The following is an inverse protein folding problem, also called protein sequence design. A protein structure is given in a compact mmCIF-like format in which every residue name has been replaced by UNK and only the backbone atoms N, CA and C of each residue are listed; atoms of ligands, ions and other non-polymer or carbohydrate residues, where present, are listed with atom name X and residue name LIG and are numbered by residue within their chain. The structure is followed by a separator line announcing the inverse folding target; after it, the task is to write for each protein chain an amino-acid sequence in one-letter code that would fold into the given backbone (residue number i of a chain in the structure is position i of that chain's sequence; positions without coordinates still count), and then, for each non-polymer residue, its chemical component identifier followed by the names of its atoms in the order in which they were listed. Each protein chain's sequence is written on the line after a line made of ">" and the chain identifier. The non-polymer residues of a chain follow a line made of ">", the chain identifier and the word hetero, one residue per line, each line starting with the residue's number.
data_IF_677500540254
#
_entry.id   IF_677500540254
#
_cell.length_a   1.000
_cell.length_b   1.000
_cell.length_c   1.000
_cell.angle_alpha   90.00
_cell.angle_beta   90.00
_cell.angle_gamma   90.00
#
_symmetry.space_group_name_H-M   'P 1'
#
loop_
_entity.id
_entity.type
_entity.pdbx_description
1 polymer ?
#
# COMPACT_ATOMS: atom_id res chain seq x y z
N UNK A 1 39.58 -2.06 -38.79
CA UNK A 1 38.84 -2.96 -38.10
C UNK A 1 39.92 -3.73 -37.36
N UNK A 2 39.70 -4.00 -36.24
CA UNK A 2 40.06 -5.00 -34.91
C UNK A 2 39.14 -5.00 -34.13
N UNK A 3 38.34 -6.40 -33.85
CA UNK A 3 37.61 -7.06 -33.15
C UNK A 3 38.58 -6.91 -31.20
N UNK A 4 37.79 -6.22 -30.28
CA UNK A 4 37.86 -6.17 -28.97
C UNK A 4 37.54 -7.82 -28.51
N UNK A 5 38.52 -8.44 -27.41
CA UNK A 5 38.23 -9.49 -27.06
C UNK A 5 37.65 -9.14 -25.44
N UNK A 6 36.70 -9.83 -25.14
CA UNK A 6 36.10 -9.67 -24.14
C UNK A 6 36.84 -10.92 -22.53
N UNK A 7 37.24 -10.35 -22.14
CA UNK A 7 38.02 -11.00 -20.86
C UNK A 7 37.30 -11.64 -19.95
N UNK A 8 36.90 -12.21 -19.71
CA UNK A 8 36.05 -12.67 -18.77
C UNK A 8 36.83 -13.20 -17.48
N UNK A 9 36.79 -12.51 -16.67
CA UNK A 9 37.19 -12.88 -15.39
C UNK A 9 36.54 -13.48 -13.83
N UNK A 10 37.19 -15.00 -14.41
CA UNK A 10 37.03 -16.07 -12.92
C UNK A 10 37.47 -15.38 -11.79
N UNK A 11 36.06 -15.04 -10.90
CA UNK A 11 36.90 -14.99 -9.16
C UNK A 11 36.22 -16.19 -8.45
N UNK A 12 37.30 -17.15 -8.07
CA UNK A 12 37.15 -17.94 -7.47
C UNK A 12 36.15 -18.23 -6.20
N UNK A 13 35.84 -19.31 -5.72
CA UNK A 13 34.68 -19.98 -5.37
C UNK A 13 35.91 -19.94 -3.83
N UNK A 14 35.68 -19.45 -2.97
CA UNK A 14 35.84 -19.87 -1.78
C UNK A 14 34.92 -20.69 -0.21
N UNK A 15 35.45 -21.68 -0.17
CA UNK A 15 34.66 -22.77 0.53
C UNK A 15 35.04 -22.36 2.27
N UNK A 16 34.26 -22.06 3.07
CA UNK A 16 34.46 -21.97 4.33
C UNK A 16 33.96 -22.75 4.89
N UNK A 17 34.17 -23.71 6.13
CA UNK A 17 33.73 -24.67 6.72
C UNK A 17 32.93 -25.34 7.64
N UNK A 18 31.88 -26.29 7.92
CA UNK A 18 31.32 -27.02 8.58
C UNK A 18 31.12 -26.51 10.13
N UNK A 19 30.79 -25.42 11.14
CA UNK A 19 31.09 -26.00 12.62
C UNK A 19 30.23 -26.08 13.23
N UNK A 20 30.11 -27.75 13.81
CA UNK A 20 29.27 -27.95 14.57
C UNK A 20 28.97 -27.67 16.22
N UNK A 21 28.11 -27.86 16.91
CA UNK A 21 28.17 -28.27 18.17
C UNK A 21 27.37 -26.69 19.04
N UNK A 22 26.53 -26.90 19.85
CA UNK A 22 26.19 -27.30 21.01
C UNK A 22 24.91 -27.81 21.50
N UNK A 23 24.33 -29.10 21.66
CA UNK A 23 22.95 -28.96 22.82
C UNK A 23 22.73 -28.56 23.69
N UNK A 24 21.96 -27.16 24.32
CA UNK A 24 21.47 -26.73 25.33
C UNK A 24 20.49 -27.04 25.82
N UNK A 25 19.82 -28.06 26.44
CA UNK A 25 18.86 -28.47 27.45
C UNK A 25 18.44 -27.40 28.39
N UNK A 26 17.61 -26.99 28.07
CA UNK A 26 17.35 -25.63 29.78
C UNK A 26 15.79 -25.65 29.77
N UNK A 27 14.99 -26.45 30.85
CA UNK A 27 14.22 -26.13 31.76
C UNK A 27 12.95 -25.57 31.68
N UNK A 28 12.06 -26.22 31.77
CA UNK A 28 10.41 -25.92 32.06
C UNK A 28 10.67 -25.12 33.41
N UNK A 29 10.59 -23.69 33.14
CA UNK A 29 9.78 -22.82 34.35
C UNK A 29 8.29 -22.69 34.55
N UNK A 30 7.62 -23.28 35.04
CA UNK A 30 6.36 -22.71 35.54
C UNK A 30 6.38 -21.77 36.12
N UNK A 31 5.44 -21.34 35.75
CA UNK A 31 4.80 -19.60 36.44
C UNK A 31 3.30 -20.11 37.21
N UNK A 32 3.25 -19.65 38.58
CA UNK A 32 1.93 -19.73 38.98
C UNK A 32 1.40 -19.20 38.62
N UNK A 33 -0.16 -19.64 38.94
CA UNK A 33 -1.77 -18.92 38.53
C UNK A 33 -1.76 -18.26 39.23
N UNK A 34 -1.79 -16.91 39.33
CA UNK A 34 -2.70 -15.85 40.21
C UNK A 34 -3.95 -16.30 40.02
N UNK A 35 -4.76 -16.02 40.80
CA UNK A 35 -6.20 -15.88 40.65
C UNK A 35 -6.70 -14.76 40.09
N UNK A 36 -7.48 -14.23 39.49
CA UNK A 36 -8.14 -13.27 38.72
C UNK A 36 -9.64 -12.79 40.11
N UNK A 37 -9.45 -12.10 40.47
CA UNK A 37 -10.98 -11.18 41.25
C UNK A 37 -11.90 -11.37 40.79
N UNK A 38 -13.15 -12.29 40.87
CA UNK A 38 -14.22 -12.06 40.34
C UNK A 38 -14.76 -10.46 40.75
N UNK A 39 -15.34 -9.77 40.06
CA UNK A 39 -15.93 -8.83 39.70
C UNK A 39 -17.47 -9.37 39.56
N UNK A 40 -18.67 -8.82 40.46
CA UNK A 40 -19.58 -9.41 40.77
C UNK A 40 -20.61 -8.36 39.72
N UNK A 41 -21.59 -8.91 38.82
CA UNK A 41 -22.46 -8.40 37.81
C UNK A 41 -23.70 -7.35 39.13
N UNK A 42 -22.75 -5.90 38.89
CA UNK A 42 -23.59 -5.07 39.26
C UNK A 42 -24.05 -4.08 37.91
N UNK A 43 -25.47 -4.25 38.18
CA UNK A 43 -26.67 -3.63 37.51
C UNK A 43 -26.55 -2.45 37.33
N UNK A 44 -26.02 -1.75 36.35
CA UNK A 44 -26.20 -0.33 35.92
C UNK A 44 -26.44 0.08 34.63
N UNK A 45 -27.85 0.41 34.25
CA UNK A 45 -29.02 0.39 33.19
C UNK A 45 -28.29 2.27 32.86
N UNK A 46 -27.11 1.91 32.31
CA UNK A 46 -26.74 3.21 31.64
C UNK A 46 -26.87 3.33 30.11
N UNK A 47 -27.79 4.27 29.72
CA UNK A 47 -28.44 4.40 28.77
C UNK A 47 -27.42 4.96 27.43
N UNK A 48 -26.98 4.25 26.51
CA UNK A 48 -25.45 4.19 25.67
C UNK A 48 -26.39 5.42 24.67
N UNK A 49 -25.33 6.70 24.39
CA UNK A 49 -26.02 7.81 23.29
C UNK A 49 -26.58 7.28 22.00
N UNK A 50 -27.11 7.37 21.52
CA UNK A 50 -27.43 6.89 19.84
C UNK A 50 -25.76 7.27 19.56
N UNK A 51 -25.32 6.04 18.76
CA UNK A 51 -24.21 5.76 18.12
C UNK A 51 -24.69 6.42 17.18
N UNK A 52 -23.44 8.07 16.58
CA UNK A 52 -24.37 8.22 15.47
C UNK A 52 -23.47 7.40 14.56
N UNK A 53 -24.09 7.24 13.40
CA UNK A 53 -23.56 6.51 12.45
C UNK A 53 -22.67 7.32 11.17
N UNK A 54 -21.84 6.86 10.72
CA UNK A 54 -20.73 7.59 10.36
C UNK A 54 -21.51 8.35 8.97
N UNK A 55 -20.99 9.64 9.00
CA UNK A 55 -21.68 10.42 8.00
C UNK A 55 -21.80 10.05 6.72
N UNK A 56 -22.93 9.48 5.98
CA UNK A 56 -22.90 8.75 4.42
C UNK A 56 -22.01 9.69 3.74
N UNK A 57 -20.79 9.46 2.84
CA UNK A 57 -20.35 10.05 1.93
C UNK A 57 -20.84 10.65 1.11
N UNK A 58 -20.90 12.28 0.54
CA UNK A 58 -21.70 12.46 0.04
C UNK A 58 -21.39 12.31 -1.61
N UNK A 59 -22.07 12.26 -2.55
CA UNK A 59 -22.07 11.51 -3.92
C UNK A 59 -20.92 12.63 -5.00
N UNK A 60 -20.54 13.50 -4.06
CA UNK A 60 -19.41 14.62 -4.94
C UNK A 60 -17.94 13.91 -4.40
N UNK A 61 -18.00 13.51 -3.09
CA UNK A 61 -16.74 12.97 -2.55
C UNK A 61 -16.54 11.98 -3.42
N UNK A 62 -17.63 10.73 -3.68
CA UNK A 62 -16.87 9.47 -4.33
C UNK A 62 -17.11 9.17 -5.47
N UNK A 63 -17.50 10.23 -6.60
CA UNK A 63 -16.93 10.38 -7.45
C UNK A 63 -15.30 11.34 -7.67
N UNK A 64 -15.06 11.89 -6.53
CA UNK A 64 -13.49 12.84 -6.85
C UNK A 64 -12.61 11.79 -6.17
N UNK A 65 -13.28 10.72 -5.84
CA UNK A 65 -12.37 9.29 -4.98
C UNK A 65 -12.20 8.44 -6.68
N UNK A 66 -12.90 8.42 -6.90
CA UNK A 66 -13.15 7.63 -8.37
C UNK A 66 -12.04 8.46 -9.77
N UNK A 67 -12.26 9.38 -9.72
CA UNK A 67 -11.91 10.15 -10.76
C UNK A 67 -10.08 10.29 -10.35
N UNK A 68 -9.73 10.66 -9.24
CA UNK A 68 -8.56 10.55 -8.91
C UNK A 68 -8.09 9.18 -8.26
N UNK A 69 -8.46 8.24 -8.68
CA UNK A 69 -8.08 6.77 -8.48
C UNK A 69 -7.64 5.84 -9.50
N UNK A 70 -6.62 5.04 -9.89
CA UNK A 70 -5.75 4.68 -10.66
C UNK A 70 -6.05 2.90 -10.79
N UNK A 71 -7.08 1.83 -11.03
CA UNK A 71 -7.10 1.14 -10.74
C UNK A 71 -6.21 -0.38 -11.63
N UNK A 72 -6.06 -1.09 -10.42
CA UNK A 72 -5.22 -2.45 -10.73
C UNK A 72 -6.20 -3.84 -10.95
N UNK A 73 -5.46 -4.71 -11.89
CA UNK A 73 -6.31 -5.90 -12.15
C UNK A 73 -5.20 -6.84 -10.83
N UNK A 74 -5.60 -8.24 -10.25
CA UNK A 74 -5.53 -8.70 -9.48
C UNK A 74 -3.98 -9.23 -9.81
N UNK A 75 -2.78 -8.79 -8.78
CA UNK A 75 -1.55 -9.25 -8.96
C UNK A 75 -0.74 -8.01 -9.95
N UNK A 76 -1.73 -7.23 -10.22
CA UNK A 76 -1.01 -6.59 -11.81
C UNK A 76 -0.75 -5.26 -11.15
N UNK A 77 0.76 -4.51 -11.50
CA UNK A 77 1.59 -3.80 -11.58
C UNK A 77 1.57 -2.79 -12.86
N UNK A 78 0.92 -3.36 -14.38
CA UNK A 78 0.49 -2.41 -15.36
C UNK A 78 -0.87 -2.05 -15.28
N UNK A 79 -0.57 -0.52 -15.41
CA UNK A 79 -1.56 0.32 -15.85
C UNK A 79 -1.89 0.14 -17.22
N UNK A 80 -3.72 0.20 -17.28
CA UNK A 80 -4.28 -0.27 -18.43
C UNK A 80 -4.45 1.30 -19.05
N UNK A 81 -5.17 0.95 -20.52
CA UNK A 81 -4.60 2.14 -20.78
C UNK A 81 -6.50 2.90 -20.57
N UNK A 82 -7.21 2.91 -20.20
CA UNK A 82 -7.82 3.89 -19.46
C UNK A 82 -7.51 4.47 -17.95
N UNK A 83 -6.58 3.84 -17.46
CA UNK A 83 -5.80 4.51 -16.04
C UNK A 83 -4.42 5.01 -17.29
N UNK A 84 -4.04 4.97 -18.44
CA UNK A 84 -3.13 5.98 -18.57
C UNK A 84 -3.82 6.81 -19.27
N UNK A 85 -5.04 6.89 -19.74
CA UNK A 85 -5.93 8.13 -20.12
C UNK A 85 -6.55 9.43 -19.33
N UNK A 86 -6.68 8.66 -18.09
CA UNK A 86 -6.68 9.56 -16.91
C UNK A 86 -5.09 10.03 -16.28
N UNK A 87 -4.23 9.55 -16.20
CA UNK A 87 -3.28 10.21 -15.64
C UNK A 87 -2.53 11.31 -16.58
N UNK A 88 -2.72 11.00 -18.12
CA UNK A 88 -2.67 12.01 -19.12
C UNK A 88 -3.45 13.01 -18.81
N UNK A 89 -4.31 12.89 -18.55
CA UNK A 89 -5.25 14.41 -17.92
C UNK A 89 -4.87 14.77 -16.50
N UNK A 90 -4.42 14.16 -15.63
CA UNK A 90 -3.53 14.23 -13.97
C UNK A 90 -2.70 15.02 -14.50
N UNK A 91 -1.65 14.66 -15.31
CA UNK A 91 -0.60 15.75 -15.55
C UNK A 91 -0.58 16.86 -16.21
N UNK A 92 -1.88 16.98 -17.48
CA UNK A 92 -1.71 18.35 -17.95
C UNK A 92 -2.22 19.57 -16.81
N UNK A 93 -3.53 18.89 -16.13
CA UNK A 93 -3.38 19.67 -14.60
C UNK A 93 -2.33 20.37 -14.24
N UNK A 94 -1.57 19.31 -13.45
CA UNK A 94 -0.06 19.60 -12.79
C UNK A 94 0.51 20.06 -13.47
N UNK A 95 1.09 20.13 -14.88
CA UNK A 95 1.34 20.96 -15.38
C UNK A 95 0.86 22.69 -15.65
N UNK A 96 0.11 22.89 -15.66
CA UNK A 96 -0.85 24.08 -15.72
C UNK A 96 -0.80 24.93 -14.36
N UNK A 97 -0.71 23.41 -13.27
CA UNK A 97 -0.66 24.37 -12.01
C UNK A 97 0.77 24.07 -10.78
N UNK A 98 1.48 24.77 -11.06
CA UNK A 98 3.45 24.37 -11.16
C UNK A 98 3.30 24.47 -9.35
N UNK A 99 2.47 25.04 -8.59
CA UNK A 99 2.16 25.20 -7.13
C UNK A 99 1.74 24.09 -6.69
N UNK A 100 0.66 23.61 -7.05
CA UNK A 100 0.21 22.01 -7.16
C UNK A 100 1.24 20.49 -6.67
N UNK A 101 0.88 20.27 -6.12
CA UNK A 101 1.58 18.87 -5.71
C UNK A 101 0.68 17.47 -5.96
N UNK A 102 0.86 16.50 -6.04
CA UNK A 102 0.73 15.21 -5.63
C UNK A 102 1.04 14.36 -4.82
N UNK A 103 0.41 13.93 -3.50
CA UNK A 103 0.65 12.73 -2.94
C UNK A 103 0.28 11.10 -3.59
N UNK A 104 1.30 10.36 -3.47
CA UNK A 104 0.62 8.74 -4.62
C UNK A 104 0.56 7.78 -3.30
N UNK A 105 -0.84 7.66 -2.95
CA UNK A 105 -1.28 6.32 -2.08
C UNK A 105 -1.93 5.23 -2.68
N UNK A 106 -1.05 4.36 -2.26
CA UNK A 106 -1.13 2.82 -2.97
C UNK A 106 -1.68 2.10 -1.94
N UNK A 107 -2.86 0.99 -2.35
CA UNK A 107 -3.49 0.17 -1.70
C UNK A 107 -3.72 -0.81 -2.66
N UNK A 108 -4.11 -2.36 -1.61
CA UNK A 108 -4.06 -3.42 -1.66
C UNK A 108 -5.49 -3.76 -1.27
N UNK A 109 -5.99 -5.30 -2.24
CA UNK A 109 -6.87 -6.16 -1.41
C UNK A 109 -6.28 -6.59 0.03
N UNK A 110 -6.88 -7.39 0.58
CA UNK A 110 -6.99 -8.25 2.06
C UNK A 110 -6.59 -9.72 1.39
N UNK A 111 -5.84 -10.20 0.21
CA UNK A 111 -5.14 -10.71 -0.01
C UNK A 111 -3.42 -10.99 0.06
N UNK A 112 -3.24 -12.04 0.46
CA UNK A 112 -1.74 -12.47 0.32
C UNK A 112 -0.86 -11.70 1.97
N UNK A 113 0.03 -11.65 1.80
CA UNK A 113 0.71 -11.90 2.79
C UNK A 113 1.02 -9.93 3.22
N UNK A 114 1.49 -9.42 4.50
CA UNK A 114 1.47 -7.74 4.68
C UNK A 114 2.63 -7.25 3.57
N UNK A 115 4.15 -8.38 3.59
CA UNK A 115 4.93 -7.91 2.98
C UNK A 115 4.77 -7.95 1.42
N UNK A 116 4.15 -8.89 0.90
CA UNK A 116 3.37 -8.74 -0.60
C UNK A 116 2.75 -8.15 -0.74
N UNK A 117 1.63 -7.66 0.01
CA UNK A 117 0.95 -6.43 0.01
C UNK A 117 1.54 -4.96 0.04
N UNK A 118 2.76 -4.85 0.64
CA UNK A 118 3.18 -3.88 0.54
C UNK A 118 4.20 -3.71 -0.38
N UNK A 119 5.08 -4.90 -1.02
CA UNK A 119 5.87 -4.45 -1.92
C UNK A 119 4.95 -4.40 -3.66
N UNK A 120 3.85 -5.01 -4.07
CA UNK A 120 2.62 -4.73 -4.75
C UNK A 120 2.38 -2.91 -4.94
N UNK A 121 2.10 -2.42 -3.58
CA UNK A 121 1.97 -0.94 -3.26
C UNK A 121 2.80 -0.22 -3.65
N UNK A 122 4.07 -0.25 -3.43
CA UNK A 122 5.08 -0.17 -3.79
C UNK A 122 5.70 0.35 -5.35
N UNK A 123 5.48 -1.11 -5.78
CA UNK A 123 5.73 -1.27 -7.54
C UNK A 123 4.41 -0.66 -8.33
N UNK A 124 2.80 -0.05 -8.03
CA UNK A 124 1.70 0.49 -8.36
C UNK A 124 2.26 1.83 -7.88
N UNK A 125 2.73 2.27 -7.26
CA UNK A 125 2.91 3.57 -6.88
C UNK A 125 4.05 4.35 -7.86
N UNK A 126 4.95 3.52 -7.58
CA UNK A 126 6.45 3.41 -9.08
C UNK A 126 6.16 3.69 -10.19
N UNK A 127 4.58 2.71 -11.07
CA UNK A 127 4.70 2.68 -11.67
C UNK A 127 3.75 4.00 -12.20
N UNK A 128 2.79 4.86 -11.76
CA UNK A 128 2.16 5.91 -11.04
C UNK A 128 3.12 6.56 -11.90
N UNK A 129 3.85 7.21 -10.72
CA UNK A 129 4.97 8.29 -10.65
C UNK A 129 6.04 8.07 -12.00
N UNK A 130 6.06 6.76 -12.49
CA UNK A 130 7.23 7.08 -13.44
C UNK A 130 6.20 7.49 -15.05
N UNK A 131 4.71 6.93 -14.88
CA UNK A 131 4.34 7.70 -15.87
C UNK A 131 3.32 9.08 -16.33
N UNK A 132 3.61 9.36 -14.96
CA UNK A 132 3.32 11.02 -14.65
C UNK A 132 4.90 11.96 -15.18
N UNK A 133 5.79 11.33 -14.84
CA UNK A 133 7.24 12.12 -15.38
C UNK A 133 7.50 11.62 -16.51
N UNK A 134 6.63 10.61 -17.26
CA UNK A 134 7.07 10.48 -19.03
C UNK A 134 6.01 11.25 -19.51
N UNK A 135 4.85 11.90 -18.44
CA UNK A 135 3.98 13.00 -19.53
C UNK A 135 4.48 14.61 -19.01
N UNK A 136 5.22 14.68 -18.28
CA UNK A 136 6.42 16.05 -18.40
C UNK A 136 5.77 16.63 -16.95
N UNK A 137 5.37 15.87 -16.20
CA UNK A 137 4.96 16.24 -14.44
C UNK A 137 6.54 16.24 -13.81
N UNK A 138 7.23 17.85 -13.51
CA UNK A 138 8.27 17.37 -12.55
C UNK A 138 8.19 16.86 -11.34
N UNK A 139 9.20 15.97 -10.80
CA UNK A 139 9.94 15.46 -9.86
C UNK A 139 8.83 16.00 -8.30
N UNK A 140 9.46 17.29 -8.40
CA UNK A 140 8.84 18.02 -7.12
C UNK A 140 7.72 18.20 -6.93
N UNK A 141 6.92 17.88 -7.86
CA UNK A 141 4.95 17.94 -7.82
C UNK A 141 4.45 16.70 -7.74
N UNK A 142 5.79 15.27 -7.40
CA UNK A 142 5.48 13.77 -7.61
C UNK A 142 6.17 13.64 -6.18
N UNK A 143 5.46 13.17 -5.26
CA UNK A 143 5.20 12.47 -3.59
C UNK A 143 4.62 11.33 -3.56
N UNK A 144 5.64 10.41 -3.68
CA UNK A 144 5.27 8.83 -3.48
C UNK A 144 4.95 8.51 -1.77
N UNK A 145 3.96 8.22 -1.44
CA UNK A 145 3.69 7.49 0.38
C UNK A 145 3.74 6.38 0.61
N UNK A 146 5.00 6.27 0.58
CA UNK A 146 5.82 4.57 1.08
C UNK A 146 5.04 4.34 1.95
N UNK A 147 4.07 4.46 2.62
CA UNK A 147 3.55 3.92 4.10
C UNK A 147 1.86 3.70 3.13
N UNK A 148 2.10 2.40 3.24
CA UNK A 148 0.72 1.37 2.42
C UNK A 148 -0.38 1.42 3.99
N UNK A 149 -1.42 1.24 3.09
CA UNK A 149 -2.45 1.08 4.05
C UNK A 149 -2.91 -0.68 2.70
N UNK A 150 -3.03 -1.70 3.75
CA UNK A 150 -3.38 -2.79 3.70
C UNK A 150 -4.87 -2.40 3.44
N UNK A 151 -5.28 -2.12 1.56
CA UNK A 151 -7.02 -2.06 1.55
C UNK A 151 -8.37 -1.79 2.37
N UNK A 152 -7.76 -1.64 3.41
CA UNK A 152 -8.94 -1.11 4.21
C UNK A 152 -8.23 0.71 4.88
N UNK A 153 -8.58 1.98 3.57
CA UNK A 153 -9.50 3.17 4.33
C UNK A 153 -10.03 2.81 5.08
N UNK A 154 -9.76 3.73 5.97
CA UNK A 154 -11.41 3.78 7.24
C UNK A 154 -12.31 3.89 6.32
N UNK A 155 -12.72 4.16 5.55
CA UNK A 155 -13.92 3.88 4.58
C UNK A 155 -14.70 2.95 3.37
N UNK A 156 -13.49 1.67 3.73
CA UNK A 156 -14.42 0.41 2.95
C UNK A 156 -14.98 -0.41 4.38
N UNK A 157 -15.89 -0.83 4.45
CA UNK A 157 -16.58 -1.70 4.81
C UNK A 157 -16.22 -3.18 4.63
N UNK A 158 -15.95 -4.52 4.75
CA UNK A 158 -15.84 -5.96 4.76
C UNK A 158 -15.83 -5.95 2.98
N UNK A 159 -14.81 -5.76 3.01
CA UNK A 159 -14.70 -6.31 1.34
C UNK A 159 -14.55 -7.83 1.17
N UNK A 160 -15.71 -8.82 0.89
CA UNK A 160 -15.63 -9.75 0.50
C UNK A 160 -16.00 -10.31 -0.68
N UNK A 161 -16.18 -9.63 -1.36
CA UNK A 161 -16.98 -10.01 -3.14
C UNK A 161 -15.28 -9.59 -4.26
N UNK A 162 -15.86 -10.15 -5.30
CA UNK A 162 -14.23 -9.73 -6.31
C UNK A 162 -14.53 -8.13 -6.58
N UNK A 163 -15.94 -7.72 -7.06
CA UNK A 163 -15.80 -6.22 -7.23
C UNK A 163 -15.26 -5.10 -6.06
N UNK A 164 -15.57 -5.92 -5.15
CA UNK A 164 -15.19 -4.60 -4.02
C UNK A 164 -13.58 -4.51 -3.49
N UNK A 165 -13.17 -6.15 -3.97
CA UNK A 165 -11.54 -6.01 -3.84
C UNK A 165 -11.08 -5.32 -5.33
N UNK A 166 -11.53 -5.09 -6.17
CA UNK A 166 -11.35 -4.71 -7.69
C UNK A 166 -11.45 -2.89 -7.02
N UNK A 167 -11.89 -2.26 -6.13
CA UNK A 167 -12.13 -0.50 -5.89
C UNK A 167 -10.60 -0.77 -4.79
N UNK A 168 -10.64 -1.89 -3.90
CA UNK A 168 -9.07 -1.54 -2.92
C UNK A 168 -8.10 -1.32 -3.72
N UNK A 169 -7.79 -2.45 -4.64
CA UNK A 169 -6.75 -2.27 -5.57
C UNK A 169 -6.13 -1.07 -6.59
N UNK A 170 -5.60 0.07 -5.52
CA UNK A 170 -5.65 1.17 -6.43
C UNK A 170 -4.92 1.87 -5.57
N UNK A 171 -4.23 3.09 -7.13
CA UNK A 171 -3.17 4.12 -5.90
C UNK A 171 -4.19 5.38 -6.36
N UNK A 172 -4.13 6.46 -5.36
CA UNK A 172 -4.86 7.33 -4.55
C UNK A 172 -4.13 8.45 -5.28
N UNK A 173 -4.75 9.17 -6.06
CA UNK A 173 -4.18 10.74 -6.15
C UNK A 173 -4.47 11.91 -5.17
N UNK A 174 -3.93 12.09 -4.18
CA UNK A 174 -4.44 13.25 -3.46
C UNK A 174 -3.75 14.76 -3.71
N UNK A 175 -4.04 15.72 -3.87
CA UNK A 175 -3.81 16.72 -4.05
C UNK A 175 -3.91 17.77 -3.38
N UNK A 176 -2.85 18.53 -3.43
CA UNK A 176 -2.21 19.60 -2.23
C UNK A 176 -1.56 20.79 -3.11
N UNK A 177 -1.50 21.80 -2.13
CA UNK A 177 -0.61 22.64 -2.55
C UNK A 177 0.90 22.67 -1.96
N UNK A 178 1.63 23.13 -2.29
CA UNK A 178 3.46 23.06 -2.14
C UNK A 178 3.40 24.83 -0.93
#
# INVERSE_FOLDING_TARGET
>A
MRPGQIVFRLSSLTLLPVGAMLLGCSTLATAPSEPFPQLSPGSSSASAPPFDAPPAKDTDSVALEEANSIYFAKGATRIDPAGQNKLRQHAARLKENPAQVVTLAGYTDDLGSDSYNLAISDQRIEAVAKLLRTYGVPKKQIHPLRRYSVGRGESMPDCRTKECRQLMRRVELIYGIR
#
